data_IF_023563225424
#
_entry.id   IF_023563225424
#
_cell.length_a   1.000
_cell.length_b   1.000
_cell.length_c   1.000
_cell.angle_alpha   90.00
_cell.angle_beta   90.00
_cell.angle_gamma   90.00
#
_symmetry.space_group_name_H-M   'P 1'
#
loop_
_entity.id
_entity.type
_entity.pdbx_description
1 polymer ?
#
# COMPACT_ATOMS: atom_id res chain seq x y z
N UNK A 1 40.62 1.03 -32.47
CA UNK A 1 40.88 2.62 -32.72
C UNK A 1 39.76 2.95 -33.29
N UNK A 2 39.09 4.25 -32.34
CA UNK A 2 39.26 4.90 -31.22
C UNK A 2 38.01 4.72 -30.42
N UNK A 3 38.55 4.73 -29.26
CA UNK A 3 37.74 4.86 -27.78
C UNK A 3 36.68 6.47 -28.42
N UNK A 4 35.66 6.40 -28.36
CA UNK A 4 34.81 7.76 -28.71
C UNK A 4 34.34 8.09 -27.19
N UNK A 5 35.58 8.38 -26.47
CA UNK A 5 35.24 9.05 -24.52
C UNK A 5 35.54 10.50 -25.06
N UNK A 6 33.54 10.36 -25.44
CA UNK A 6 32.87 11.88 -25.25
C UNK A 6 32.78 12.51 -23.60
N UNK A 7 33.88 13.21 -23.71
CA UNK A 7 34.23 13.92 -22.57
C UNK A 7 33.02 14.87 -22.23
N UNK A 8 32.09 14.33 -21.64
CA UNK A 8 30.62 15.18 -21.06
C UNK A 8 31.10 16.38 -20.47
N UNK A 9 31.23 17.71 -21.23
CA UNK A 9 31.64 18.99 -20.55
C UNK A 9 30.36 19.35 -19.30
N UNK A 10 30.71 19.01 -18.05
CA UNK A 10 29.38 18.49 -17.43
C UNK A 10 29.10 19.88 -16.98
N UNK A 11 28.36 20.31 -17.53
CA UNK A 11 27.67 21.78 -17.11
C UNK A 11 27.87 22.52 -15.37
N UNK A 12 28.01 23.36 -14.76
CA UNK A 12 27.78 23.66 -13.56
C UNK A 12 25.87 23.94 -13.10
N UNK A 13 25.39 24.57 -14.03
CA UNK A 13 23.56 24.41 -14.43
C UNK A 13 23.39 22.44 -13.62
N UNK A 14 24.10 21.40 -14.57
CA UNK A 14 23.93 19.95 -14.57
C UNK A 14 24.20 19.61 -12.72
N UNK A 15 25.14 20.22 -12.21
CA UNK A 15 25.46 19.88 -10.87
C UNK A 15 24.35 20.63 -10.01
N UNK A 16 24.18 21.92 -10.08
CA UNK A 16 23.32 22.35 -9.73
C UNK A 16 21.95 21.96 -9.56
N UNK A 17 21.29 21.36 -10.89
CA UNK A 17 19.74 21.09 -11.15
C UNK A 17 20.31 19.31 -10.41
N UNK A 18 20.69 18.46 -10.29
CA UNK A 18 20.94 17.16 -9.75
C UNK A 18 20.84 17.52 -7.74
N UNK A 19 21.40 18.51 -7.87
CA UNK A 19 21.84 18.72 -5.98
C UNK A 19 20.12 19.68 -5.75
N UNK A 20 19.54 20.05 -6.01
CA UNK A 20 18.14 20.46 -6.11
C UNK A 20 17.00 19.30 -6.22
N UNK A 21 17.54 18.34 -7.38
CA UNK A 21 17.07 16.95 -7.12
C UNK A 21 17.11 16.04 -5.52
N UNK A 22 18.23 16.07 -5.28
CA UNK A 22 18.92 14.96 -4.22
C UNK A 22 18.15 15.83 -2.76
N UNK A 23 18.01 16.97 -2.66
CA UNK A 23 17.81 18.16 -1.47
C UNK A 23 16.13 17.30 -1.65
N UNK A 24 15.13 17.77 -2.68
CA UNK A 24 13.98 17.32 -3.09
C UNK A 24 13.93 15.80 -2.45
N UNK A 25 14.52 15.21 -2.93
CA UNK A 25 14.76 13.34 -3.07
C UNK A 25 14.84 13.37 -1.07
N UNK A 26 15.40 14.06 -0.61
CA UNK A 26 15.68 13.73 1.01
C UNK A 26 14.74 14.03 1.89
N UNK A 27 14.22 15.66 1.07
CA UNK A 27 12.56 16.10 1.39
C UNK A 27 11.86 15.34 2.08
N UNK A 28 11.22 14.58 0.55
CA UNK A 28 10.59 13.37 0.37
C UNK A 28 10.04 12.26 1.05
N UNK A 29 11.75 11.63 1.02
CA UNK A 29 12.02 10.12 2.19
C UNK A 29 11.56 10.86 3.87
N UNK A 30 12.23 11.85 4.11
CA UNK A 30 12.02 12.35 5.38
C UNK A 30 10.60 12.50 5.55
N UNK A 31 9.60 13.31 4.80
CA UNK A 31 8.13 12.93 5.29
C UNK A 31 7.77 11.44 4.83
N UNK A 32 7.99 10.69 3.99
CA UNK A 32 7.41 9.46 3.94
C UNK A 32 7.92 8.40 5.58
N UNK A 33 9.69 8.58 6.00
CA UNK A 33 9.56 8.18 7.43
C UNK A 33 9.01 8.86 8.21
N UNK A 34 8.20 9.96 8.25
CA UNK A 34 7.40 10.25 9.23
C UNK A 34 6.26 9.64 9.33
N UNK A 35 5.42 9.23 7.97
CA UNK A 35 4.29 8.88 7.51
C UNK A 35 4.36 7.11 7.91
N UNK A 36 5.65 6.38 7.92
CA UNK A 36 5.53 4.86 7.72
C UNK A 36 5.80 4.74 9.06
N UNK A 37 7.63 5.66 9.92
CA UNK A 37 7.59 5.01 11.34
C UNK A 37 6.60 5.62 12.66
N UNK A 38 6.76 7.08 12.11
CA UNK A 38 6.05 8.01 13.59
C UNK A 38 4.60 7.59 13.41
N UNK A 39 4.14 7.76 12.32
CA UNK A 39 2.38 7.35 12.56
C UNK A 39 2.29 6.37 11.44
N UNK A 40 2.73 5.36 11.25
CA UNK A 40 2.44 4.34 10.87
C UNK A 40 1.55 3.35 11.77
N UNK A 41 1.71 3.40 12.55
CA UNK A 41 0.46 2.89 13.81
C UNK A 41 -0.44 3.40 13.87
N UNK A 42 -0.44 4.55 13.92
CA UNK A 42 -1.65 5.45 13.75
C UNK A 42 -2.55 5.57 12.40
N UNK A 43 -2.24 5.42 11.28
CA UNK A 43 -2.81 4.96 9.95
C UNK A 43 -2.95 3.29 9.76
N UNK A 44 -2.40 2.54 10.64
CA UNK A 44 -2.91 0.98 10.61
C UNK A 44 -4.02 0.80 11.22
N UNK A 45 -4.22 1.26 12.45
CA UNK A 45 -5.44 1.13 13.85
C UNK A 45 -6.76 1.58 12.72
N UNK A 46 -6.39 2.85 11.86
CA UNK A 46 -7.39 3.55 11.59
C UNK A 46 -7.97 2.80 10.03
N UNK A 47 -7.08 1.84 9.41
CA UNK A 47 -7.22 1.03 7.86
C UNK A 47 -7.81 -0.30 8.48
N UNK A 48 -7.64 -0.78 9.95
CA UNK A 48 -8.25 -1.63 10.51
C UNK A 48 -9.50 -1.28 10.80
N UNK A 49 -9.70 -0.42 11.63
CA UNK A 49 -11.09 -0.26 12.01
C UNK A 49 -12.26 0.13 11.11
N UNK A 50 -12.13 0.66 9.99
CA UNK A 50 -12.58 0.47 8.61
C UNK A 50 -12.60 -0.61 7.32
N UNK A 51 -12.19 -1.65 8.36
CA UNK A 51 -11.97 -2.88 7.13
C UNK A 51 -13.23 -3.31 7.01
N UNK A 52 -13.93 -3.35 5.60
CA UNK A 52 -14.80 -4.55 5.18
C UNK A 52 -14.56 -5.69 5.04
N UNK A 53 -15.87 -6.58 5.57
CA UNK A 53 -15.71 -8.12 5.34
C UNK A 53 -16.96 -8.36 5.27
N UNK A 54 -16.75 -9.42 4.29
CA UNK A 54 -17.98 -10.23 3.55
C UNK A 54 -17.75 -11.59 4.86
N UNK A 55 -19.31 -11.42 5.54
CA UNK A 55 -19.89 -12.08 6.27
C UNK A 55 -20.47 -12.69 5.64
N UNK A 56 -20.56 -14.71 5.04
CA UNK A 56 -21.42 -15.43 4.53
C UNK A 56 -22.54 -15.61 4.94
N UNK A 57 -23.52 -15.47 4.91
CA UNK A 57 -24.87 -15.83 5.26
C UNK A 57 -25.51 -17.14 5.08
N UNK A 58 -25.14 -18.07 6.11
CA UNK A 58 -25.19 -19.36 5.72
C UNK A 58 -26.54 -19.46 5.62
N UNK A 59 -27.42 -20.05 4.39
CA UNK A 59 -28.72 -20.95 4.19
C UNK A 59 -28.95 -21.74 5.21
N UNK A 60 -30.15 -21.65 5.56
CA UNK A 60 -30.64 -22.48 6.42
C UNK A 60 -30.79 -23.67 5.98
N UNK A 61 -30.43 -24.91 5.97
CA UNK A 61 -30.92 -26.23 5.85
C UNK A 61 -32.62 -26.55 5.66
N UNK A 62 -33.26 -27.00 4.66
CA UNK A 62 -34.81 -27.00 4.89
C UNK A 62 -34.88 -28.36 6.03
N UNK A 63 -36.09 -28.66 6.90
CA UNK A 63 -36.81 -29.34 7.73
C UNK A 63 -37.03 -30.42 6.80
N UNK A 64 -36.84 -31.64 7.47
CA UNK A 64 -37.52 -33.13 6.81
C UNK A 64 -38.53 -33.42 7.66
N UNK A 65 -39.38 -33.21 7.20
CA UNK A 65 -40.80 -33.83 8.00
C UNK A 65 -40.92 -35.23 7.55
N UNK A 66 -41.78 -35.72 8.49
CA UNK A 66 -42.56 -37.23 8.59
C UNK A 66 -43.53 -36.96 7.35
N UNK A 67 -45.00 -37.61 6.72
CA UNK A 67 -46.03 -37.79 6.49
C UNK A 67 -46.57 -37.41 7.12
N UNK A 68 -46.02 -37.69 8.77
CA UNK A 68 -47.22 -36.89 9.88
C UNK A 68 -47.60 -35.06 10.13
N UNK A 69 -46.08 -35.26 9.52
CA UNK A 69 -45.49 -33.45 9.74
C UNK A 69 -45.07 -33.37 11.06
N UNK A 70 -43.89 -33.89 11.64
CA UNK A 70 -42.94 -34.17 12.39
C UNK A 70 -42.54 -34.04 11.77
N UNK A 71 -41.27 -33.02 12.29
CA UNK A 71 -39.55 -32.75 12.32
C UNK A 71 -38.76 -34.04 12.71
N UNK A 72 -37.85 -34.81 11.43
CA UNK A 72 -37.54 -35.92 11.72
C UNK A 72 -35.76 -35.64 12.33
N UNK A 73 -34.92 -34.29 11.50
CA UNK A 73 -34.14 -33.73 11.59
C UNK A 73 -34.33 -32.34 11.19
#
# INVERSE_FOLDING_TARGET
MESLSSSKVQSWLSWFLKGILIVGALFLFGRLAELQIIKGNYFRTLAEENRIRNIPIVAARGEILARTGEVIV
#
